data_IF_811522738079
#
_entry.id   IF_811522738079
#
_cell.length_a   1.000
_cell.length_b   1.000
_cell.length_c   1.000
_cell.angle_alpha   90.00
_cell.angle_beta   90.00
_cell.angle_gamma   90.00
#
_symmetry.space_group_name_H-M   'P 1'
#
loop_
_entity.id
_entity.type
_entity.pdbx_description
1 polymer ?
#
# COMPACT_ATOMS: atom_id res chain seq x y z
N UNK A 1 0.69 -1.47 -35.61
CA UNK A 1 0.18 -0.43 -36.17
C UNK A 1 -0.21 0.34 -34.97
N UNK A 2 0.43 1.36 -34.75
CA UNK A 2 0.08 3.26 -34.16
C UNK A 2 -1.08 3.82 -34.02
N UNK A 3 -1.39 4.04 -33.14
CA UNK A 3 -2.16 5.34 -32.74
C UNK A 3 -2.25 5.58 -31.29
N UNK A 4 -2.26 5.81 -30.52
CA UNK A 4 -2.58 7.23 -29.41
C UNK A 4 -3.85 7.77 -29.46
N UNK A 5 -4.27 8.30 -28.26
CA UNK A 5 -4.02 8.68 -27.26
C UNK A 5 -5.41 9.53 -26.49
N UNK A 6 -4.98 9.59 -25.09
CA UNK A 6 -6.23 10.45 -24.94
C UNK A 6 -5.73 10.18 -23.10
N UNK A 7 -5.03 11.13 -22.56
CA UNK A 7 -4.81 11.68 -21.05
C UNK A 7 -5.36 13.01 -20.63
N UNK A 8 -6.57 13.32 -19.90
CA UNK A 8 -6.83 14.37 -19.40
C UNK A 8 -6.15 14.35 -18.24
N UNK A 9 -5.18 15.61 -17.74
CA UNK A 9 -4.74 15.92 -17.11
C UNK A 9 -5.68 17.10 -16.07
N UNK A 10 -6.36 17.06 -14.85
CA UNK A 10 -6.86 17.94 -14.15
C UNK A 10 -5.76 18.36 -13.25
N UNK A 11 -4.96 19.56 -12.87
CA UNK A 11 -4.40 19.95 -11.70
C UNK A 11 -5.30 20.63 -10.94
N UNK A 12 -5.47 20.64 -9.74
CA UNK A 12 -5.76 21.49 -8.71
C UNK A 12 -4.92 21.43 -7.39
N UNK A 13 -4.62 22.65 -8.10
CA UNK A 13 -3.72 23.33 -6.54
C UNK A 13 -4.36 24.34 -6.08
N UNK A 14 -4.75 23.70 -4.32
CA UNK A 14 -5.28 24.58 -3.42
C UNK A 14 -4.69 24.93 -2.23
N UNK A 15 -4.00 26.27 -2.05
CA UNK A 15 -3.27 26.78 -0.58
C UNK A 15 -4.08 27.83 -0.08
N UNK A 16 -4.69 27.36 0.95
CA UNK A 16 -4.95 28.11 2.30
C UNK A 16 -4.63 27.31 3.70
N UNK A 17 -3.77 27.22 4.21
CA UNK A 17 -3.74 28.39 5.57
C UNK A 17 -4.90 28.63 6.14
N UNK A 18 -4.42 28.67 7.44
CA UNK A 18 -4.85 28.71 8.72
C UNK A 18 -4.53 27.75 10.15
N UNK A 19 -3.99 28.79 10.86
CA UNK A 19 -3.82 28.57 12.88
C UNK A 19 -4.71 28.28 13.31
N UNK A 20 -4.90 27.67 14.26
CA UNK A 20 -5.87 27.25 15.72
C UNK A 20 -5.73 26.60 16.41
N UNK A 21 -5.18 26.70 17.68
CA UNK A 21 -5.25 25.69 19.17
C UNK A 21 -6.81 25.08 19.50
N UNK A 22 -6.63 24.22 20.04
CA UNK A 22 -8.02 24.06 21.26
C UNK A 22 -9.40 23.56 21.44
N UNK A 23 -9.49 22.29 21.93
CA UNK A 23 -10.04 21.91 23.18
C UNK A 23 -11.57 21.29 23.18
N UNK A 24 -11.80 20.42 23.98
CA UNK A 24 -13.17 19.60 24.46
C UNK A 24 -14.43 19.14 23.74
N UNK A 25 -14.24 17.98 23.46
CA UNK A 25 -15.23 17.20 24.71
C UNK A 25 -16.19 17.48 24.66
N UNK A 26 -16.92 16.37 23.60
CA UNK A 26 -18.47 16.16 24.47
C UNK A 26 -18.63 14.74 22.84
N UNK A 27 -19.47 13.64 23.19
CA UNK A 27 -20.00 12.71 21.83
C UNK A 27 -20.13 11.58 22.51
N UNK A 28 -20.19 11.09 23.41
CA UNK A 28 -20.29 9.49 24.11
C UNK A 28 -21.53 9.23 23.52
N UNK A 29 -21.36 7.90 23.37
CA UNK A 29 -22.33 6.84 23.31
C UNK A 29 -23.77 6.83 22.33
N UNK A 30 -23.69 5.70 21.84
CA UNK A 30 -24.84 4.77 21.58
C UNK A 30 -24.17 3.78 20.30
N UNK A 31 -24.64 2.40 20.25
CA UNK A 31 -25.20 1.42 21.08
C UNK A 31 -24.89 0.08 20.72
N UNK A 32 -24.54 -0.55 21.44
CA UNK A 32 -23.84 -1.65 20.88
C UNK A 32 -25.15 -2.73 20.31
N UNK A 33 -25.02 -4.05 20.17
CA UNK A 33 -25.90 -5.34 19.94
C UNK A 33 -26.32 -5.26 18.64
N UNK A 34 -25.99 -6.10 17.70
CA UNK A 34 -26.63 -7.72 17.46
C UNK A 34 -25.79 -8.65 16.72
N UNK A 35 -25.24 -9.46 16.93
CA UNK A 35 -24.85 -10.26 16.51
C UNK A 35 -25.66 -11.52 16.54
N UNK A 36 -25.84 -12.81 15.80
CA UNK A 36 -26.16 -14.11 15.69
C UNK A 36 -27.78 -14.28 14.79
N UNK A 37 -27.53 -14.65 13.74
CA UNK A 37 -28.40 -15.76 13.50
C UNK A 37 -27.65 -16.30 12.16
N UNK A 38 -27.03 -17.57 11.52
CA UNK A 38 -26.96 -18.26 11.72
C UNK A 38 -28.02 -19.21 9.97
N UNK A 39 -27.19 -20.01 9.12
CA UNK A 39 -27.80 -20.60 8.16
C UNK A 39 -28.87 -20.54 8.07
N UNK A 40 -29.21 -20.72 6.32
CA UNK A 40 -29.37 -21.54 5.38
C UNK A 40 -28.76 -21.36 3.79
N UNK A 41 -28.24 -22.05 3.10
CA UNK A 41 -27.83 -22.37 1.92
C UNK A 41 -29.46 -23.29 1.40
N UNK A 42 -30.18 -23.54 0.68
CA UNK A 42 -29.48 -23.65 -0.84
C UNK A 42 -30.31 -23.09 -2.15
N UNK A 43 -30.13 -23.05 -3.13
CA UNK A 43 -30.39 -23.19 -4.54
C UNK A 43 -32.04 -22.69 -5.14
N UNK A 44 -31.07 -21.77 -6.29
CA UNK A 44 -31.93 -22.25 -7.59
C UNK A 44 -32.95 -21.11 -8.54
N UNK A 45 -32.86 -20.63 -9.61
CA UNK A 45 -33.85 -19.98 -10.52
C UNK A 45 -33.25 -18.66 -11.17
N UNK A 46 -32.90 -18.22 -11.98
CA UNK A 46 -33.38 -17.95 -13.30
C UNK A 46 -34.43 -17.31 -13.66
N UNK A 47 -34.39 -16.38 -14.83
CA UNK A 47 -35.07 -15.25 -14.76
C UNK A 47 -35.64 -13.80 -14.70
N UNK A 48 -34.66 -12.88 -14.75
CA UNK A 48 -35.36 -12.16 -15.97
C UNK A 48 -34.48 -10.88 -16.21
N UNK A 49 -33.15 -11.23 -17.46
CA UNK A 49 -32.92 -10.39 -18.05
C UNK A 49 -33.81 -9.49 -18.94
N UNK A 50 -35.13 -8.83 -18.40
CA UNK A 50 -36.04 -8.18 -19.16
C UNK A 50 -36.38 -6.77 -18.37
N UNK A 51 -35.88 -6.00 -18.27
CA UNK A 51 -35.99 -4.57 -18.14
C UNK A 51 -35.74 -3.50 -17.49
N UNK A 52 -34.61 -2.76 -18.88
CA UNK A 52 -33.74 -1.43 -18.86
C UNK A 52 -33.39 -1.27 -19.99
N UNK A 53 -34.58 -1.24 -21.03
CA UNK A 53 -34.29 -0.22 -22.47
C UNK A 53 -35.70 -0.11 -22.51
N UNK A 54 -35.78 1.20 -22.44
CA UNK A 54 -37.10 1.92 -22.45
C UNK A 54 -37.12 2.97 -21.61
N UNK A 55 -36.53 4.46 -21.67
CA UNK A 55 -36.50 5.91 -21.75
C UNK A 55 -35.85 7.05 -22.62
N UNK A 56 -36.17 7.02 -23.60
CA UNK A 56 -35.94 7.56 -24.54
C UNK A 56 -37.73 8.00 -24.90
N UNK A 57 -38.06 9.46 -25.17
CA UNK A 57 -39.14 10.29 -25.86
C UNK A 57 -39.72 11.24 -24.13
N UNK A 58 -39.82 12.37 -23.90
CA UNK A 58 -40.12 13.48 -25.12
C UNK A 58 -39.58 14.95 -24.88
N UNK A 59 -40.37 15.92 -25.42
CA UNK A 59 -39.43 16.77 -26.04
C UNK A 59 -39.64 18.46 -26.17
N UNK A 60 -38.52 18.98 -25.91
CA UNK A 60 -38.52 20.46 -25.45
C UNK A 60 -37.48 21.65 -26.98
N UNK A 61 -38.80 21.25 -27.51
CA UNK A 61 -38.33 22.59 -28.89
C UNK A 61 -37.65 24.12 -28.85
N UNK A 62 -36.57 24.28 -28.82
CA UNK A 62 -35.64 25.74 -29.13
C UNK A 62 -35.57 25.79 -30.80
N UNK A 63 -36.29 26.62 -31.22
CA UNK A 63 -36.18 26.80 -32.63
C UNK A 63 -34.46 27.71 -32.93
N UNK A 64 -33.36 26.70 -33.68
CA UNK A 64 -32.46 27.22 -34.01
C UNK A 64 -33.04 27.91 -35.87
N UNK A 65 -32.91 29.10 -35.70
CA UNK A 65 -32.74 30.03 -37.17
C UNK A 65 -31.56 29.73 -37.81
N UNK A 66 -31.94 29.66 -39.03
CA UNK A 66 -30.81 29.49 -40.14
C UNK A 66 -30.12 30.88 -40.36
N UNK A 67 -29.15 30.66 -40.22
CA UNK A 67 -27.80 32.23 -40.21
C UNK A 67 -27.02 31.47 -41.49
N UNK A 68 -26.98 32.20 -42.80
CA UNK A 68 -27.00 32.27 -43.75
C UNK A 68 -25.73 32.04 -43.99
N UNK A 69 -25.42 31.67 -45.11
CA UNK A 69 -24.26 31.40 -45.90
C UNK A 69 -23.53 32.36 -46.76
N UNK A 70 -22.75 33.51 -45.94
CA UNK A 70 -21.45 33.97 -47.03
C UNK A 70 -20.56 33.96 -47.19
N UNK A 71 -20.23 33.25 -47.97
CA UNK A 71 -18.69 32.83 -48.30
C UNK A 71 -18.05 34.78 -48.38
N UNK A 72 -16.71 34.94 -47.92
CA UNK A 72 -16.15 35.61 -48.30
C UNK A 72 -14.61 35.44 -48.11
N UNK A 73 -14.00 35.56 -49.04
CA UNK A 73 -12.45 35.32 -49.08
C UNK A 73 -11.45 35.05 -47.98
N UNK A 74 -10.69 33.78 -48.44
CA UNK A 74 -9.24 33.26 -47.92
C UNK A 74 -8.30 34.38 -48.42
N UNK A 75 -8.47 35.63 -47.23
CA UNK A 75 -7.12 36.08 -46.85
C UNK A 75 -5.83 36.02 -46.80
N UNK A 76 -4.78 35.19 -47.26
CA UNK A 76 -3.86 34.50 -46.62
C UNK A 76 -2.78 35.43 -45.80
N UNK A 77 -2.98 34.84 -44.66
CA UNK A 77 -2.08 35.27 -43.69
C UNK A 77 -1.79 33.72 -42.81
N UNK A 78 -0.55 33.26 -43.69
CA UNK A 78 0.37 32.25 -43.66
C UNK A 78 1.00 33.09 -42.51
N UNK A 79 0.43 33.15 -41.42
CA UNK A 79 1.78 33.10 -40.01
C UNK A 79 2.40 32.20 -40.26
N UNK A 80 3.37 32.08 -40.67
CA UNK A 80 4.64 30.96 -40.68
C UNK A 80 4.95 31.43 -39.93
N UNK A 81 4.89 31.74 -38.46
CA UNK A 81 5.56 31.72 -37.43
C UNK A 81 6.32 30.77 -37.42
N UNK A 82 7.67 31.02 -37.74
CA UNK A 82 8.94 29.98 -37.73
C UNK A 82 8.64 29.89 -35.68
N UNK A 83 9.29 28.43 -35.87
CA UNK A 83 9.04 28.12 -34.32
C UNK A 83 10.13 28.83 -33.44
N UNK A 84 9.83 29.37 -32.75
CA UNK A 84 10.86 30.62 -31.70
C UNK A 84 11.93 28.99 -31.67
N UNK A 85 13.08 29.09 -31.25
CA UNK A 85 14.22 28.23 -30.86
C UNK A 85 14.00 28.37 -29.54
N UNK A 86 12.98 29.03 -28.60
CA UNK A 86 12.09 29.17 -27.16
C UNK A 86 11.33 28.14 -27.34
N UNK A 87 10.56 27.56 -28.60
CA UNK A 87 9.16 27.04 -28.58
C UNK A 87 9.64 25.73 -28.53
N UNK A 88 11.13 25.09 -29.14
CA UNK A 88 11.56 23.64 -29.59
C UNK A 88 12.16 23.20 -28.61
N UNK A 89 13.20 24.24 -27.47
CA UNK A 89 13.45 23.94 -25.99
C UNK A 89 12.21 23.54 -24.78
N UNK A 90 11.10 24.62 -24.88
CA UNK A 90 10.17 24.41 -23.94
C UNK A 90 9.12 22.58 -24.02
N UNK A 91 9.70 22.28 -25.73
CA UNK A 91 8.52 20.98 -26.03
C UNK A 91 9.78 19.95 -25.27
N UNK A 92 11.29 19.92 -25.84
CA UNK A 92 12.21 19.44 -25.64
C UNK A 92 12.32 18.59 -23.94
N UNK A 93 11.98 20.25 -23.30
CA UNK A 93 12.23 20.03 -21.83
C UNK A 93 10.78 19.65 -20.86
N UNK A 94 9.22 20.13 -21.82
CA UNK A 94 8.32 19.00 -21.64
C UNK A 94 8.66 17.44 -21.74
N UNK A 95 9.18 17.21 -22.74
CA UNK A 95 9.29 15.72 -23.14
C UNK A 95 10.47 14.75 -22.00
N UNK A 96 11.49 15.19 -21.40
CA UNK A 96 12.04 15.13 -19.82
C UNK A 96 11.54 14.89 -19.35
N UNK A 97 10.76 16.35 -19.21
CA UNK A 97 9.81 16.28 -17.46
C UNK A 97 9.23 14.91 -17.59
N UNK A 98 8.11 15.20 -18.54
CA UNK A 98 7.08 13.90 -18.77
C UNK A 98 7.67 12.28 -18.31
N UNK A 99 8.88 12.05 -19.59
CA UNK A 99 9.69 10.32 -19.28
C UNK A 99 10.32 10.54 -17.64
N UNK A 100 10.34 11.81 -16.98
CA UNK A 100 10.78 11.05 -15.76
C UNK A 100 9.75 11.32 -14.50
N UNK A 101 8.75 12.22 -14.87
CA UNK A 101 7.25 11.73 -13.82
C UNK A 101 6.81 10.20 -14.61
N UNK A 102 7.09 10.06 -15.36
CA UNK A 102 6.69 8.44 -15.39
C UNK A 102 7.29 7.30 -14.66
N UNK A 103 8.87 7.97 -14.51
CA UNK A 103 9.63 7.18 -13.53
C UNK A 103 9.86 7.13 -12.39
N UNK A 104 9.36 8.46 -11.93
CA UNK A 104 8.90 8.54 -10.19
C UNK A 104 7.25 7.66 -9.64
N UNK A 105 6.44 7.69 -10.71
CA UNK A 105 5.10 7.20 -10.75
C UNK A 105 5.41 5.59 -10.46
N UNK A 106 6.60 4.86 -11.30
CA UNK A 106 6.86 3.30 -11.47
C UNK A 106 6.97 3.13 -10.26
N UNK A 107 8.40 3.93 -9.82
CA UNK A 107 8.93 4.09 -8.42
C UNK A 107 7.84 3.83 -7.13
N UNK A 108 6.86 4.90 -7.20
CA UNK A 108 5.79 5.23 -6.04
C UNK A 108 4.72 3.87 -6.09
N UNK A 109 4.13 3.25 -7.31
CA UNK A 109 3.30 2.11 -7.30
C UNK A 109 4.47 1.00 -6.94
N UNK A 110 5.69 0.53 -7.22
CA UNK A 110 6.59 -0.35 -6.80
C UNK A 110 6.20 -0.57 -5.64
N UNK A 111 6.95 0.50 -4.57
CA UNK A 111 6.73 0.75 -3.13
C UNK A 111 5.61 0.42 -2.56
N UNK A 112 4.23 0.98 -3.08
CA UNK A 112 3.03 0.42 -2.62
C UNK A 112 2.87 -0.71 -3.17
N UNK A 113 3.18 -2.05 -4.03
CA UNK A 113 2.76 -3.12 -3.83
C UNK A 113 3.62 -3.86 -3.22
N UNK A 114 5.25 -3.48 -2.62
CA UNK A 114 6.23 -4.22 -1.72
C UNK A 114 5.34 -3.95 -0.57
N UNK A 115 4.75 -2.85 -0.32
CA UNK A 115 4.22 -2.46 0.84
C UNK A 115 2.42 -3.06 1.13
N UNK A 116 2.26 -3.07 0.36
CA UNK A 116 0.31 -4.02 0.08
C UNK A 116 0.67 -5.57 0.11
N UNK A 117 2.44 -6.21 -0.68
CA UNK A 117 2.01 -7.42 0.14
C UNK A 117 2.78 -8.30 1.58
N UNK A 118 3.65 -6.99 1.90
CA UNK A 118 3.80 -6.79 3.14
C UNK A 118 2.51 -7.35 4.52
N UNK A 119 1.68 -5.89 3.59
CA UNK A 119 -0.06 -5.47 4.84
C UNK A 119 -0.65 -7.31 4.46
N UNK A 120 -0.81 -7.72 3.20
CA UNK A 120 -1.52 -8.97 2.98
C UNK A 120 -0.82 -10.07 3.76
N UNK A 121 0.39 -10.29 3.91
CA UNK A 121 0.89 -11.35 4.35
C UNK A 121 0.31 -11.07 6.21
N UNK A 122 0.68 -10.56 6.68
CA UNK A 122 0.61 -9.84 7.91
C UNK A 122 -1.11 -9.94 8.39
N UNK A 123 -1.81 -9.94 7.62
CA UNK A 123 -3.37 -9.57 7.75
C UNK A 123 -3.78 -11.73 8.18
N UNK A 124 -2.80 -12.88 6.80
CA UNK A 124 -3.48 -13.76 7.16
C UNK A 124 -1.84 -14.62 7.59
N UNK A 125 -1.50 -13.49 8.90
CA UNK A 125 -0.33 -14.91 9.69
C UNK A 125 -0.66 -15.28 10.74
N UNK A 126 -0.58 -16.54 10.08
CA UNK A 126 -0.88 -17.63 10.73
C UNK A 126 0.53 -18.33 11.94
N UNK A 127 1.44 -17.61 11.68
CA UNK A 127 3.24 -18.33 11.86
C UNK A 127 3.09 -18.04 13.67
N UNK A 128 2.35 -17.44 14.13
CA UNK A 128 2.15 -17.36 15.93
C UNK A 128 1.86 -19.08 16.18
N UNK A 129 2.96 -18.91 17.82
CA UNK A 129 2.43 -20.37 17.83
C UNK A 129 0.50 -20.23 18.88
N UNK A 130 -0.03 -21.00 18.28
CA UNK A 130 -1.63 -20.93 19.18
C UNK A 130 -1.74 -22.47 19.54
N UNK A 131 -0.93 -23.51 19.79
CA UNK A 131 -1.36 -24.58 20.85
C UNK A 131 0.51 -25.17 21.02
N UNK A 132 0.18 -25.90 22.20
CA UNK A 132 1.33 -26.58 22.58
C UNK A 132 1.86 -27.70 21.73
N UNK A 133 0.87 -28.11 20.92
CA UNK A 133 0.85 -29.51 19.97
C UNK A 133 2.01 -29.26 18.68
N UNK A 134 2.96 -30.43 18.70
CA UNK A 134 4.07 -30.12 17.94
C UNK A 134 3.45 -29.94 16.60
N UNK A 135 3.00 -30.75 15.72
CA UNK A 135 2.19 -30.92 14.81
C UNK A 135 2.31 -29.26 14.22
N UNK A 136 1.25 -29.00 15.19
CA UNK A 136 0.94 -27.14 14.97
C UNK A 136 2.05 -26.15 15.48
N UNK A 137 3.13 -26.32 16.36
CA UNK A 137 4.51 -25.60 16.50
C UNK A 137 5.07 -25.81 15.10
N UNK A 138 5.43 -26.94 14.43
CA UNK A 138 6.36 -27.32 13.36
C UNK A 138 5.51 -26.19 12.04
N UNK A 139 4.35 -26.05 12.18
CA UNK A 139 3.36 -25.63 11.23
C UNK A 139 3.53 -24.33 11.45
N UNK A 140 3.60 -23.66 12.53
CA UNK A 140 3.59 -22.14 12.82
C UNK A 140 5.18 -21.47 12.20
N UNK A 141 6.39 -22.90 12.84
CA UNK A 141 7.44 -22.39 12.47
C UNK A 141 7.44 -21.85 11.11
N UNK A 142 7.55 -23.07 10.24
CA UNK A 142 7.84 -22.88 8.93
C UNK A 142 6.89 -22.08 7.93
N UNK A 143 5.46 -21.31 8.69
CA UNK A 143 5.07 -19.96 8.33
C UNK A 143 5.62 -18.68 8.50
N UNK A 144 6.22 -18.83 9.30
CA UNK A 144 7.27 -18.05 10.60
C UNK A 144 8.20 -17.75 9.54
N UNK A 145 8.92 -18.48 9.21
CA UNK A 145 10.32 -18.67 8.77
C UNK A 145 10.07 -18.47 6.85
N UNK A 146 8.56 -18.85 6.40
CA UNK A 146 8.74 -17.88 5.37
C UNK A 146 7.71 -16.67 5.00
N UNK A 147 7.75 -16.16 6.11
CA UNK A 147 6.76 -14.95 6.49
C UNK A 147 8.70 -13.90 6.59
N UNK A 148 9.05 -14.49 7.71
CA UNK A 148 10.85 -13.74 7.74
C UNK A 148 11.26 -13.67 6.24
N UNK A 149 11.40 -14.61 5.38
CA UNK A 149 11.96 -14.39 4.11
C UNK A 149 11.20 -13.37 3.40
N UNK A 150 10.00 -13.21 2.96
CA UNK A 150 9.08 -12.33 2.61
C UNK A 150 10.01 -11.12 3.07
N UNK A 151 9.87 -10.63 4.72
CA UNK A 151 10.27 -9.83 5.26
C UNK A 151 11.59 -9.10 4.32
N UNK A 152 12.84 -10.07 4.71
CA UNK A 152 14.19 -9.72 4.36
C UNK A 152 13.82 -9.77 3.17
N UNK A 153 13.55 -9.88 1.57
CA UNK A 153 13.60 -9.73 0.46
C UNK A 153 12.98 -8.07 -0.24
N UNK A 154 11.78 -8.61 1.32
CA UNK A 154 11.45 -6.62 0.92
C UNK A 154 12.18 -5.92 1.56
N UNK A 155 13.24 -5.64 2.64
CA UNK A 155 13.46 -5.08 3.49
C UNK A 155 14.84 -4.63 1.88
N UNK A 156 15.92 -6.00 1.73
CA UNK A 156 16.69 -5.40 0.53
C UNK A 156 16.15 -4.37 -0.59
N UNK A 157 14.64 -4.78 -1.17
CA UNK A 157 14.51 -4.32 -2.11
C UNK A 157 14.11 -2.56 -1.44
N UNK A 158 13.54 -2.53 -0.65
CA UNK A 158 13.03 -0.84 -0.20
C UNK A 158 14.99 -0.27 0.16
N UNK A 159 15.89 -0.69 0.76
CA UNK A 159 17.15 -0.39 1.05
C UNK A 159 17.84 0.18 -0.68
N UNK A 160 17.50 -1.33 -1.97
CA UNK A 160 18.07 -0.73 -2.71
C UNK A 160 17.34 0.33 -3.66
N UNK A 161 16.40 0.77 -3.08
CA UNK A 161 15.15 1.94 -3.24
C UNK A 161 15.76 3.19 -3.04
N UNK A 162 16.54 3.38 -1.82
CA UNK A 162 16.39 4.15 -0.59
C UNK A 162 15.59 4.43 0.14
N UNK A 163 14.74 3.94 0.52
CA UNK A 163 13.61 3.89 1.34
C UNK A 163 13.73 3.27 2.46
N UNK A 164 14.96 3.91 3.12
CA UNK A 164 15.90 3.27 4.34
C UNK A 164 14.81 3.71 5.94
N UNK A 165 14.23 4.67 5.57
CA UNK A 165 12.25 4.59 6.79
C UNK A 165 11.66 3.58 6.69
N UNK A 166 11.43 3.11 5.78
CA UNK A 166 10.46 2.08 5.52
C UNK A 166 11.51 0.55 5.84
N UNK A 167 12.58 0.89 4.76
CA UNK A 167 13.83 -0.74 5.40
C UNK A 167 13.54 -0.86 6.75
N UNK A 168 13.69 0.44 7.97
CA UNK A 168 13.95 -0.39 9.08
C UNK A 168 12.79 -0.08 9.57
N UNK A 169 11.73 0.28 9.23
CA UNK A 169 10.06 -0.44 9.46
C UNK A 169 10.12 -1.97 9.46
N UNK A 170 10.91 -2.17 8.17
CA UNK A 170 10.66 -3.55 7.88
C UNK A 170 11.37 -4.61 8.58
N UNK A 171 12.51 -4.21 9.05
CA UNK A 171 13.45 -4.83 9.77
C UNK A 171 13.10 -4.83 11.11
N UNK A 172 12.27 -4.07 11.55
CA UNK A 172 11.81 -4.21 12.67
C UNK A 172 10.61 -5.40 13.16
N UNK A 173 9.95 -4.95 12.23
CA UNK A 173 9.04 -6.69 12.40
C UNK A 173 10.02 -8.02 11.82
N UNK A 174 10.83 -8.00 10.88
CA UNK A 174 11.45 -9.18 10.98
C UNK A 174 11.97 -9.51 11.93
N UNK A 175 12.81 -8.19 12.63
CA UNK A 175 13.76 -8.89 13.77
C UNK A 175 12.28 -9.28 15.36
N UNK A 176 11.43 -8.85 15.27
CA UNK A 176 10.55 -9.64 16.06
C UNK A 176 10.13 -11.03 15.67
N UNK A 177 9.89 -11.35 14.27
CA UNK A 177 9.56 -12.44 13.99
C UNK A 177 10.60 -13.86 13.78
N UNK A 178 11.85 -13.26 14.16
CA UNK A 178 13.18 -13.98 14.18
C UNK A 178 13.01 -14.22 15.49
N UNK A 179 12.48 -13.21 16.76
CA UNK A 179 12.25 -13.59 17.69
C UNK A 179 11.70 -14.88 18.48
N UNK A 180 10.32 -14.93 17.82
CA UNK A 180 9.09 -15.49 17.61
C UNK A 180 9.67 -17.00 17.15
N UNK A 181 10.24 -17.01 16.09
CA UNK A 181 10.59 -18.26 15.78
C UNK A 181 11.42 -18.81 16.16
N UNK A 182 12.76 -18.05 17.03
CA UNK A 182 13.57 -18.58 18.35
C UNK A 182 12.41 -19.09 19.84
N UNK A 183 11.68 -18.30 19.73
CA UNK A 183 10.89 -18.82 20.89
C UNK A 183 9.79 -20.34 20.74
N UNK A 184 9.63 -20.44 19.47
CA UNK A 184 9.39 -21.80 18.85
C UNK A 184 9.94 -23.12 18.95
N UNK A 185 11.20 -22.46 18.33
CA UNK A 185 11.94 -23.71 18.36
C UNK A 185 12.18 -23.64 19.64
N UNK A 186 12.38 -23.42 20.84
CA UNK A 186 12.53 -23.76 22.32
C UNK A 186 11.36 -24.55 22.75
N UNK A 187 9.99 -24.00 21.91
CA UNK A 187 9.43 -25.13 22.11
C UNK A 187 9.26 -26.65 21.78
N UNK A 188 9.90 -26.60 20.69
CA UNK A 188 9.92 -27.82 19.62
C UNK A 188 11.09 -28.88 20.63
N UNK A 189 12.17 -28.16 21.07
CA UNK A 189 13.21 -28.54 21.71
C UNK A 189 13.16 -28.82 22.93
N UNK A 190 12.12 -28.47 24.07
CA UNK A 190 11.68 -28.22 24.99
C UNK A 190 12.82 -27.50 26.05
N UNK A 191 13.64 -26.67 25.47
CA UNK A 191 14.48 -25.71 26.16
C UNK A 191 13.51 -24.38 26.75
N UNK A 192 12.50 -24.95 27.35
CA UNK A 192 11.80 -23.93 28.09
C UNK A 192 11.32 -23.14 29.14
N UNK A 193 13.12 -23.18 29.43
CA UNK A 193 13.66 -22.29 31.05
C UNK A 193 13.39 -22.78 32.18
N UNK A 194 12.56 -24.47 32.19
CA UNK A 194 11.88 -24.54 33.54
C UNK A 194 10.69 -24.36 33.21
N UNK A 195 10.07 -23.65 32.96
CA UNK A 195 8.82 -23.72 32.85
C UNK A 195 7.53 -25.09 32.00
N UNK A 196 6.56 -25.50 32.09
CA UNK A 196 5.65 -26.18 31.28
C UNK A 196 5.51 -25.64 30.45
N UNK A 197 5.61 -26.43 28.75
CA UNK A 197 5.22 -26.12 27.59
C UNK A 197 3.97 -24.99 27.51
N UNK A 198 2.73 -25.06 28.34
CA UNK A 198 1.61 -24.76 27.97
C UNK A 198 1.58 -23.26 28.80
N UNK A 199 2.31 -23.01 29.89
CA UNK A 199 2.90 -21.65 30.57
C UNK A 199 3.68 -21.10 29.74
N UNK A 200 4.94 -21.91 29.19
CA UNK A 200 5.80 -21.29 28.19
C UNK A 200 5.02 -20.16 27.11
N UNK A 201 3.99 -21.35 26.44
CA UNK A 201 3.27 -21.10 25.32
C UNK A 201 2.72 -19.93 25.63
N UNK A 202 2.19 -19.69 26.76
CA UNK A 202 0.82 -18.00 27.40
C UNK A 202 1.79 -17.45 27.34
N UNK A 203 2.63 -17.41 28.09
CA UNK A 203 3.89 -16.22 27.83
C UNK A 203 3.89 -15.67 26.48
N UNK A 204 5.02 -16.44 25.82
CA UNK A 204 4.95 -16.23 24.30
C UNK A 204 3.66 -15.46 23.60
N UNK A 205 2.65 -16.01 23.91
CA UNK A 205 1.47 -15.42 23.06
C UNK A 205 0.88 -13.81 23.84
N UNK A 206 1.20 -14.35 25.10
CA UNK A 206 0.85 -12.95 25.83
C UNK A 206 2.00 -11.69 24.89
N UNK A 207 2.73 -12.08 24.88
CA UNK A 207 4.35 -11.00 24.78
C UNK A 207 3.86 -10.57 22.80
N UNK A 208 3.72 -11.86 22.90
CA UNK A 208 3.27 -11.40 21.04
C UNK A 208 2.13 -10.43 20.75
N UNK A 209 1.01 -11.01 21.41
CA UNK A 209 -0.07 -9.66 21.41
C UNK A 209 0.01 -8.77 21.79
N UNK A 210 1.16 -8.04 22.95
CA UNK A 210 1.17 -7.10 23.50
C UNK A 210 1.89 -5.73 22.59
N UNK A 211 3.51 -6.45 21.73
CA UNK A 211 4.18 -6.15 21.34
C UNK A 211 3.42 -5.88 19.98
N UNK A 212 2.98 -7.00 19.41
CA UNK A 212 2.11 -7.22 17.73
C UNK A 212 1.25 -5.45 17.78
N UNK A 213 0.46 -5.90 18.66
CA UNK A 213 -0.73 -4.53 18.92
C UNK A 213 -0.25 -3.22 19.17
N UNK A 214 0.92 -2.76 19.70
CA UNK A 214 1.65 -1.51 19.92
C UNK A 214 2.67 -1.15 18.85
N UNK A 215 2.98 -1.68 17.88
CA UNK A 215 4.01 -1.31 17.24
C UNK A 215 3.46 -1.68 16.00
N UNK A 216 2.77 -2.95 15.58
CA UNK A 216 2.10 -3.48 14.40
C UNK A 216 1.16 -3.14 13.85
N UNK A 217 0.46 -2.66 14.90
CA UNK A 217 -1.41 -2.63 14.17
C UNK A 217 -1.49 -1.24 13.03
N UNK A 218 -0.86 -0.15 13.26
CA UNK A 218 -0.64 1.00 12.31
C UNK A 218 0.64 1.23 11.29
N UNK A 219 1.78 0.19 11.19
CA UNK A 219 2.94 -0.17 10.80
C UNK A 219 2.66 0.26 9.31
N UNK A 220 1.77 -0.09 8.36
CA UNK A 220 1.54 0.07 7.08
C UNK A 220 1.11 1.83 6.59
N UNK A 221 0.22 2.11 7.67
CA UNK A 221 -0.51 3.30 7.44
C UNK A 221 0.94 4.81 7.90
N UNK A 222 2.11 4.59 8.33
CA UNK A 222 3.19 5.43 9.21
C UNK A 222 4.26 4.94 8.26
N UNK A 223 4.27 4.25 7.35
CA UNK A 223 5.39 3.94 5.92
C UNK A 223 5.20 4.54 5.03
N UNK A 224 5.83 5.81 4.86
CA UNK A 224 5.36 6.47 3.52
C UNK A 224 6.84 6.38 2.73
N UNK A 225 6.90 6.29 1.13
CA UNK A 225 7.85 6.71 0.82
C UNK A 225 8.58 7.92 0.58
N UNK A 226 9.91 8.20 0.65
CA UNK A 226 10.78 9.13 0.62
C UNK A 226 10.79 9.69 -0.61
N UNK A 227 10.77 10.74 -0.19
CA UNK A 227 10.94 11.85 -1.47
C UNK A 227 12.35 12.04 -2.22
N UNK A 228 13.35 11.97 -1.05
CA UNK A 228 14.58 11.62 -2.07
C UNK A 228 14.76 10.58 -2.56
N UNK A 229 14.17 9.03 -2.36
CA UNK A 229 14.32 8.24 -3.27
C UNK A 229 13.25 7.96 -4.35
N UNK A 230 12.39 9.00 -4.44
CA UNK A 230 11.43 8.77 -5.29
C UNK A 230 12.14 10.10 -6.41
N UNK A 231 12.71 10.77 -6.06
CA UNK A 231 13.40 12.12 -7.19
C UNK A 231 14.97 11.21 -7.16
N UNK A 232 15.27 10.86 -6.78
CA UNK A 232 16.76 9.41 -7.40
C UNK A 232 16.67 9.62 -9.19
N UNK A 233 17.49 10.46 -9.74
CA UNK A 233 18.18 10.55 -11.01
C UNK A 233 18.47 8.89 -11.40
N UNK A 234 18.94 8.07 -10.65
CA UNK A 234 19.04 7.20 -11.35
C UNK A 234 18.78 5.75 -10.55
N UNK A 235 18.58 4.52 -11.19
CA UNK A 235 18.46 3.30 -10.25
C UNK A 235 19.18 3.09 -9.50
N UNK A 236 19.79 2.70 -8.25
CA UNK A 236 20.82 2.04 -7.92
C UNK A 236 20.82 0.80 -8.40
N UNK A 237 22.29 -0.14 -8.16
CA UNK A 237 22.19 -1.55 -7.99
C UNK A 237 21.95 -1.48 -6.66
N UNK A 238 21.33 -2.71 -6.31
CA UNK A 238 21.13 -3.82 -5.72
C UNK A 238 22.69 -4.23 -4.96
N UNK A 239 22.71 -3.23 -4.21
CA UNK A 239 24.07 -3.54 -3.62
C UNK A 239 23.49 -3.88 -2.12
N UNK A 240 24.39 -4.79 -1.32
CA UNK A 240 23.80 -4.98 -0.17
C UNK A 240 24.26 -4.00 0.83
N UNK A 241 23.73 -2.67 0.95
CA UNK A 241 23.78 -1.85 1.68
C UNK A 241 23.81 -2.23 3.48
N UNK A 242 25.06 -1.93 3.84
CA UNK A 242 24.92 -2.14 5.38
C UNK A 242 23.24 -2.04 6.25
N UNK A 243 22.98 -3.41 6.35
CA UNK A 243 21.45 -3.91 6.92
C UNK A 243 21.58 -2.68 8.20
N UNK A 244 20.41 -1.55 8.03
CA UNK A 244 20.24 -0.93 9.12
C UNK A 244 19.79 -2.09 10.67
N UNK A 245 20.69 -2.36 11.43
CA UNK A 245 20.42 -3.27 12.27
C UNK A 245 19.82 -2.61 13.67
N UNK A 246 18.21 -2.85 13.56
CA UNK A 246 17.58 -2.21 14.38
C UNK A 246 17.89 -3.33 15.81
N UNK A 247 18.24 -2.90 16.68
CA UNK A 247 18.47 -3.72 17.92
C UNK A 247 16.69 -4.17 18.65
N UNK A 248 16.77 -4.91 18.59
CA UNK A 248 15.04 -5.14 19.05
C UNK A 248 15.14 -6.51 20.40
N UNK A 249 15.21 -5.88 21.51
CA UNK A 249 14.98 -6.59 22.76
C UNK A 249 13.69 -7.14 23.12
N UNK A 250 13.06 -8.00 22.15
CA UNK A 250 11.55 -8.21 22.25
C UNK A 250 11.81 -9.84 22.84
N UNK A 251 10.69 -10.41 24.03
CA UNK A 251 11.19 -11.62 24.50
C UNK A 251 12.10 -12.34 25.54
N UNK A 252 13.21 -10.64 25.88
CA UNK A 252 14.18 -11.35 26.74
C UNK A 252 14.08 -12.05 27.97
N UNK A 253 12.82 -12.34 28.26
CA UNK A 253 12.75 -13.02 29.79
C UNK A 253 12.45 -14.60 29.20
N UNK A 254 12.05 -14.66 27.77
CA UNK A 254 11.81 -16.01 27.11
C UNK A 254 13.02 -16.96 26.33
N UNK A 255 14.14 -16.12 25.66
CA UNK A 255 15.13 -16.34 25.62
C UNK A 255 16.30 -16.58 25.61
#
# INVERSE_FOLDING_TARGET
>A
MRSRAGIVIAVALGLAGGSGRASQAEGQKCLLVLAANADRAPSVRVEEESKLAAALESPGIARVSAVDRNTSSPSGHENSRGLSWKDVWLVLLGAVVSLYVTVVFERYNRFGELMRTVARARQHFEGHPGSPVEAQLKRSHELSVAFFRLLDETEWSLNAEGHYDAAAGVAQLKGFIFRVVACIENMLEGKTKGLVLGDYLSLVTAEYGQVYNRQFVAFERNLRPSLAALLRPYPHPVLPTKATVVVIDYFDKLL
#
